data_IF_165476179000
#
_entry.id   IF_165476179000
#
_cell.length_a   1.000
_cell.length_b   1.000
_cell.length_c   1.000
_cell.angle_alpha   90.00
_cell.angle_beta   90.00
_cell.angle_gamma   90.00
#
_symmetry.space_group_name_H-M   'P 1'
#
loop_
_entity.id
_entity.type
_entity.pdbx_description
1 polymer ?
#
# COMPACT_ATOMS: atom_id res chain seq x y z
N UNK A 1 22.18 31.72 1.11
CA UNK A 1 21.50 31.70 0.33
C UNK A 1 20.26 30.90 0.73
N UNK A 2 19.31 30.91 0.94
CA UNK A 2 18.04 29.86 1.26
C UNK A 2 18.57 28.58 0.33
N UNK A 3 18.06 27.54 1.50
CA UNK A 3 17.52 26.37 0.37
C UNK A 3 16.36 26.34 0.02
N UNK A 4 16.56 25.58 -1.43
CA UNK A 4 15.32 25.59 -2.15
C UNK A 4 14.21 24.90 -1.75
N UNK A 5 13.33 25.02 -1.42
CA UNK A 5 12.28 24.46 -0.78
C UNK A 5 11.24 23.70 -1.07
N UNK A 6 11.20 23.19 -2.96
CA UNK A 6 11.00 22.55 -3.73
C UNK A 6 12.20 21.69 -4.20
N UNK A 7 12.99 21.37 -3.76
CA UNK A 7 14.44 20.44 -3.84
C UNK A 7 14.07 19.11 -3.70
N UNK A 8 13.32 19.08 -2.74
CA UNK A 8 11.87 17.79 -2.42
C UNK A 8 11.07 16.89 -3.55
N UNK A 9 10.75 18.38 -4.66
CA UNK A 9 9.92 18.01 -5.89
C UNK A 9 10.67 17.54 -6.75
N UNK A 10 11.85 17.73 -7.39
CA UNK A 10 12.85 17.61 -8.49
C UNK A 10 12.98 16.08 -8.62
N UNK A 11 13.33 15.27 -7.37
CA UNK A 11 13.50 13.85 -7.31
C UNK A 11 12.42 12.96 -6.87
N UNK A 12 12.51 11.54 -7.20
CA UNK A 12 11.52 11.19 -6.39
C UNK A 12 12.09 10.71 -5.29
N UNK A 13 11.15 10.78 -4.16
CA UNK A 13 11.45 10.04 -2.59
C UNK A 13 11.68 8.77 -2.97
N UNK A 14 13.04 8.69 -2.49
CA UNK A 14 13.31 7.14 -1.55
C UNK A 14 12.81 6.26 -0.34
N UNK A 15 11.88 5.80 -0.21
CA UNK A 15 10.44 4.94 0.39
C UNK A 15 11.99 3.79 0.88
N UNK A 16 12.43 3.45 0.39
CA UNK A 16 13.63 2.39 0.52
C UNK A 16 13.38 1.96 2.69
N UNK A 17 13.87 3.01 3.59
CA UNK A 17 14.06 3.35 4.64
C UNK A 17 12.40 3.16 5.13
N UNK A 18 11.22 3.90 4.46
CA UNK A 18 10.25 3.60 5.07
C UNK A 18 9.54 2.01 5.43
N UNK A 19 9.79 1.24 4.53
CA UNK A 19 9.16 -0.28 4.62
C UNK A 19 10.63 -1.35 5.92
N UNK A 20 11.56 -0.30 6.10
CA UNK A 20 12.41 -0.95 7.40
C UNK A 20 11.41 -0.82 8.42
N UNK A 21 10.55 -0.42 8.71
CA UNK A 21 9.87 -0.23 9.90
C UNK A 21 9.26 -1.62 10.44
N UNK A 22 9.68 -1.80 11.55
CA UNK A 22 8.58 -3.27 12.32
C UNK A 22 7.22 -3.37 11.93
N UNK A 23 6.44 -1.92 11.52
CA UNK A 23 5.02 -2.12 11.66
C UNK A 23 4.54 -2.39 9.87
N UNK A 24 5.52 -2.14 8.99
CA UNK A 24 5.25 -2.61 7.89
C UNK A 24 5.72 -3.46 7.27
N UNK A 25 4.62 -4.62 6.61
CA UNK A 25 4.52 -5.39 5.51
C UNK A 25 4.88 -5.52 4.04
N UNK A 26 6.31 -5.20 3.88
CA UNK A 26 6.80 -5.17 2.56
C UNK A 26 6.51 -6.98 2.08
N UNK A 27 5.83 -6.99 0.65
CA UNK A 27 6.71 -8.12 -0.18
C UNK A 27 7.11 -8.02 -1.31
N UNK A 28 7.98 -8.31 -1.67
CA UNK A 28 8.81 -8.15 -3.06
C UNK A 28 9.22 -8.94 -3.84
N UNK A 29 8.54 -8.86 -5.25
CA UNK A 29 8.51 -9.52 -6.31
C UNK A 29 10.22 -10.13 -7.14
N UNK A 30 10.30 -11.11 -7.79
CA UNK A 30 11.40 -11.25 -8.51
C UNK A 30 12.02 -9.68 -8.86
N UNK A 31 13.13 -9.83 -9.72
CA UNK A 31 13.77 -8.86 -10.32
C UNK A 31 12.93 -9.37 -11.69
N UNK A 32 12.47 -8.02 -12.23
CA UNK A 32 11.90 -8.35 -13.19
C UNK A 32 13.10 -8.26 -15.03
N UNK A 33 13.08 -9.59 -15.31
CA UNK A 33 13.94 -10.21 -16.49
C UNK A 33 14.05 -8.75 -17.56
N UNK A 34 13.19 -8.17 -18.37
CA UNK A 34 13.14 -7.09 -19.08
C UNK A 34 12.59 -6.45 -18.66
N UNK A 35 12.27 -5.07 -19.02
CA UNK A 35 11.22 -3.99 -19.53
C UNK A 35 10.14 -4.69 -18.99
N UNK A 36 9.12 -4.11 -18.20
CA UNK A 36 7.56 -4.23 -17.60
C UNK A 36 7.08 -3.57 -17.78
N UNK A 37 5.87 -3.34 -18.41
CA UNK A 37 4.49 -2.32 -19.27
C UNK A 37 3.37 -2.69 -17.91
N UNK A 38 3.42 -1.43 -16.69
CA UNK A 38 2.48 -1.71 -15.97
C UNK A 38 0.82 -0.87 -16.57
N UNK A 39 0.61 -1.53 -17.00
CA UNK A 39 -0.82 -0.50 -17.70
C UNK A 39 -1.82 -1.04 -17.35
N UNK A 40 -2.89 0.10 -16.61
CA UNK A 40 -4.74 -0.17 -16.20
C UNK A 40 -4.25 -0.07 -14.60
N UNK A 41 -5.81 -0.33 -14.40
CA UNK A 41 -6.08 -0.26 -12.71
C UNK A 41 -5.21 -1.67 -11.85
N UNK A 42 -4.23 -0.77 -10.79
CA UNK A 42 -3.76 -1.00 -9.74
C UNK A 42 -4.83 -1.82 -8.51
N UNK A 43 -5.34 -3.10 -8.29
CA UNK A 43 -6.59 -2.94 -7.28
C UNK A 43 -5.52 -4.53 -6.20
N UNK A 44 -5.95 -4.62 -4.88
CA UNK A 44 -5.23 -5.27 -4.05
C UNK A 44 -6.56 -5.68 -3.38
N UNK A 45 -6.65 -7.38 -3.60
CA UNK A 45 -7.68 -8.04 -2.26
C UNK A 45 -6.73 -8.53 -1.62
N UNK A 46 -7.08 -8.39 -0.08
CA UNK A 46 -6.69 -8.70 1.10
C UNK A 46 -7.59 -9.31 1.96
N UNK A 47 -7.16 -10.64 2.39
CA UNK A 47 -8.11 -11.54 3.46
C UNK A 47 -7.52 -10.83 4.88
N UNK A 48 -8.18 -9.77 5.50
CA UNK A 48 -7.71 -9.26 6.64
C UNK A 48 -8.72 -9.54 7.93
N UNK A 49 -7.79 -10.11 9.08
CA UNK A 49 -8.63 -9.71 10.51
C UNK A 49 -8.06 -9.08 11.21
N UNK A 50 -9.37 -8.32 11.41
CA UNK A 50 -9.12 -6.82 12.37
C UNK A 50 -10.00 -7.06 13.83
N UNK A 51 -9.44 -6.87 14.61
CA UNK A 51 -10.33 -6.77 15.80
C UNK A 51 -11.76 -5.75 16.08
N UNK A 52 -10.98 -4.67 15.26
CA UNK A 52 -12.28 -3.05 15.17
C UNK A 52 -12.08 -2.83 13.80
N UNK A 53 -12.51 -1.84 13.73
CA UNK A 53 -12.14 -0.97 12.38
C UNK A 53 -10.49 -0.84 12.22
N UNK A 54 -10.04 -0.77 10.92
CA UNK A 54 -9.15 -0.34 10.56
C UNK A 54 -8.65 0.29 9.67
N UNK A 55 -7.77 0.76 8.94
CA UNK A 55 -6.98 1.87 8.38
C UNK A 55 -5.96 0.69 7.81
N UNK A 56 -5.64 0.67 6.25
CA UNK A 56 -4.98 -0.10 5.54
C UNK A 56 -4.89 0.46 4.54
N UNK A 57 -3.44 1.29 4.39
CA UNK A 57 -2.83 1.88 3.60
C UNK A 57 -1.63 1.01 2.81
N UNK A 58 -1.75 1.61 1.67
CA UNK A 58 -0.96 0.55 0.26
C UNK A 58 0.08 1.38 -0.28
N UNK A 59 0.95 0.98 -0.50
CA UNK A 59 2.38 1.60 -1.86
C UNK A 59 2.65 0.70 -2.50
N UNK A 60 2.61 0.45 -3.97
CA UNK A 60 3.44 -0.07 -4.64
C UNK A 60 4.54 0.34 -5.51
N UNK A 61 5.71 -0.07 -5.34
CA UNK A 61 7.06 0.55 -5.25
C UNK A 61 7.66 -0.19 -6.66
N UNK A 62 8.71 0.64 -7.18
CA UNK A 62 9.76 0.05 -7.98
C UNK A 62 10.83 0.21 -7.17
N UNK A 63 11.52 -1.09 -6.85
CA UNK A 63 13.41 -0.89 -5.94
C UNK A 63 13.93 -1.43 -7.46
N UNK A 64 14.79 -0.35 -7.40
CA UNK A 64 15.60 -0.25 -8.16
C UNK A 64 17.42 -1.77 -7.37
N UNK A 65 18.14 -2.25 -8.32
CA UNK A 65 19.00 -3.05 -8.15
C UNK A 65 19.53 -2.36 -7.28
N UNK A 66 19.91 -1.29 -6.68
CA UNK A 66 20.63 -0.62 -5.90
C UNK A 66 19.88 -0.29 -4.28
N UNK A 67 18.45 -0.83 -3.94
CA UNK A 67 17.64 -0.97 -3.48
C UNK A 67 16.97 0.59 -2.99
N UNK A 68 17.16 1.55 -3.75
CA UNK A 68 15.85 2.90 -3.80
C UNK A 68 14.41 2.41 -3.98
N UNK A 69 13.71 2.32 -3.35
CA UNK A 69 12.52 2.37 -3.31
C UNK A 69 11.43 3.84 -3.83
N UNK A 70 10.78 3.48 -4.73
CA UNK A 70 10.19 4.30 -5.57
C UNK A 70 8.62 4.30 -6.14
N UNK A 71 8.13 5.72 -5.18
CA UNK A 71 6.30 5.10 -5.70
C UNK A 71 5.89 4.79 -6.73
N UNK A 72 4.92 4.07 -7.40
CA UNK A 72 4.51 3.63 -8.44
C UNK A 72 2.74 4.05 -7.94
N UNK A 73 2.57 3.40 -7.24
CA UNK A 73 0.72 3.53 -6.66
C UNK A 73 0.90 3.42 -5.77
N UNK A 74 -0.14 4.19 -4.93
CA UNK A 74 -0.73 4.09 -3.66
C UNK A 74 -2.24 3.54 -3.70
N UNK A 75 -2.67 3.14 -1.75
CA UNK A 75 -4.36 2.95 -2.10
C UNK A 75 -4.18 3.36 -0.56
N UNK A 76 -5.83 3.48 -0.51
CA UNK A 76 -6.27 2.73 0.96
C UNK A 76 -7.64 2.50 1.07
N UNK A 77 -8.28 1.55 2.05
CA UNK A 77 -9.53 1.20 2.47
C UNK A 77 -9.51 1.63 4.20
N UNK A 78 -10.29 2.38 4.26
CA UNK A 78 -11.10 2.16 5.93
C UNK A 78 -12.16 1.43 6.29
N UNK A 79 -12.10 0.61 7.29
CA UNK A 79 -12.95 -0.47 7.72
C UNK A 79 -13.65 0.25 9.11
N UNK A 80 -14.66 0.29 9.07
CA UNK A 80 -15.54 0.86 10.04
C UNK A 80 -15.45 -0.51 11.43
N UNK A 81 -15.53 -1.25 10.84
CA UNK A 81 -16.37 -2.60 11.71
C UNK A 81 -15.02 -3.59 11.80
N UNK A 82 -15.13 -4.67 12.22
CA UNK A 82 -14.09 -5.57 13.04
C UNK A 82 -14.20 -6.56 11.30
N UNK A 83 -13.06 -6.77 10.97
CA UNK A 83 -12.68 -7.61 10.08
C UNK A 83 -12.70 -9.14 10.30
N UNK A 84 -12.92 -10.17 9.82
CA UNK A 84 -12.79 -11.65 10.13
C UNK A 84 -12.31 -12.63 9.29
N UNK A 85 -11.54 -12.27 8.36
CA UNK A 85 -10.79 -12.68 7.17
C UNK A 85 -11.11 -12.62 5.40
N UNK A 86 -12.52 -11.81 5.80
CA UNK A 86 -13.23 -11.60 4.48
C UNK A 86 -12.71 -10.72 3.58
N UNK A 87 -12.45 -11.08 2.24
CA UNK A 87 -12.02 -9.72 1.06
C UNK A 87 -11.88 -8.63 1.55
N UNK A 88 -11.09 -7.64 1.43
CA UNK A 88 -11.08 -6.61 1.52
C UNK A 88 -10.45 -5.77 0.33
N UNK A 89 -11.16 -5.01 -0.90
CA UNK A 89 -10.52 -4.42 -1.68
C UNK A 89 -9.83 -3.37 -1.75
N UNK A 90 -8.98 -3.09 -1.74
CA UNK A 90 -7.87 -1.34 -1.98
C UNK A 90 -7.50 -1.84 -3.28
N UNK A 91 -8.09 -0.15 -3.57
CA UNK A 91 -7.98 0.19 -5.06
C UNK A 91 -6.62 1.39 -4.73
N UNK A 92 -5.26 0.99 -5.90
CA UNK A 92 -4.51 1.82 -6.17
C UNK A 92 -4.33 2.59 -7.07
N UNK A 93 -6.07 2.61 -7.78
CA UNK A 93 -5.89 3.85 -8.78
C UNK A 93 -5.10 2.95 -9.98
N UNK A 94 -5.36 3.81 -11.54
CA UNK A 94 -4.37 3.35 -12.36
C UNK A 94 -2.73 3.50 -13.02
N UNK A 95 -2.35 3.20 -13.34
CA UNK A 95 -1.29 3.19 -13.66
C UNK A 95 -0.47 3.19 -15.31
N UNK A 96 0.54 3.92 -15.99
CA UNK A 96 0.96 3.68 -16.98
C UNK A 96 2.79 4.03 -16.58
N UNK A 97 2.98 2.78 -16.38
CA UNK A 97 4.26 2.69 -15.71
C UNK A 97 5.36 1.43 -16.12
N UNK A 98 5.95 1.87 -16.66
CA UNK A 98 7.34 0.81 -17.06
C UNK A 98 8.59 0.42 -15.58
N UNK A 99 8.54 -0.56 -15.40
CA UNK A 99 9.11 -1.47 -14.33
C UNK A 99 10.72 -1.91 -14.89
N UNK A 100 11.79 -1.40 -14.95
CA UNK A 100 13.15 -1.43 -15.41
C UNK A 100 13.19 -2.88 -15.66
N UNK A 101 14.15 -3.50 -16.81
CA UNK A 101 14.79 -4.14 -16.11
C UNK A 101 15.66 -4.96 -15.15
N UNK A 102 15.89 -5.69 -13.97
CA UNK A 102 16.62 -5.61 -13.39
C UNK A 102 15.83 -5.21 -11.65
N UNK A 103 14.95 -4.44 -11.99
CA UNK A 103 14.48 -3.70 -10.72
C UNK A 103 13.10 -4.60 -10.00
N UNK A 104 12.19 -4.58 -9.49
CA UNK A 104 11.83 -5.51 -8.03
C UNK A 104 10.13 -4.12 -8.44
N UNK A 105 9.09 -5.29 -8.15
CA UNK A 105 8.18 -4.49 -7.77
C UNK A 105 8.25 -4.74 -5.89
N UNK A 106 8.08 -4.22 -5.40
CA UNK A 106 7.30 -3.98 -3.59
C UNK A 106 6.06 -3.73 -3.17
N UNK A 107 5.16 -4.16 -2.48
CA UNK A 107 4.11 -3.90 -1.74
C UNK A 107 4.25 -3.85 -0.17
N UNK A 108 3.82 -2.37 0.57
CA UNK A 108 4.08 -2.14 1.66
C UNK A 108 2.45 -1.85 2.08
N UNK A 109 2.42 -2.83 2.97
CA UNK A 109 1.09 -2.59 3.84
C UNK A 109 1.19 -2.52 5.01
N UNK A 110 0.45 -1.39 5.48
CA UNK A 110 0.45 -0.39 6.76
C UNK A 110 -0.41 0.24 7.31
N UNK A 111 -0.46 0.10 8.45
CA UNK A 111 -2.02 1.13 9.00
C UNK A 111 -1.69 2.89 9.13
N UNK A 112 -0.59 3.30 8.87
CA UNK A 112 -0.52 4.65 8.97
C UNK A 112 0.46 5.16 8.00
N UNK A 113 0.35 6.49 7.43
CA UNK A 113 1.11 6.96 6.22
C UNK A 113 0.60 8.79 6.52
N UNK A 114 1.56 8.67 7.77
CA UNK A 114 1.43 9.90 7.79
C UNK A 114 2.74 10.56 7.23
N UNK A 115 2.36 12.30 7.02
CA UNK A 115 1.72 12.87 7.09
C UNK A 115 0.69 12.93 6.02
N UNK A 116 0.74 11.90 5.09
CA UNK A 116 -0.22 11.81 3.89
C UNK A 116 -1.86 11.89 4.47
N UNK A 117 -2.19 10.89 5.46
CA UNK A 117 -3.19 10.81 6.30
C UNK A 117 -3.36 11.10 7.24
N UNK A 118 -3.91 11.48 8.02
CA UNK A 118 -4.19 11.36 9.49
C UNK A 118 -4.40 10.27 10.19
N UNK A 119 -3.64 9.80 11.30
CA UNK A 119 -3.15 8.52 11.43
C UNK A 119 -4.57 8.38 12.39
N UNK A 120 -5.24 6.68 12.34
CA UNK A 120 -6.30 6.57 12.98
C UNK A 120 -6.56 6.47 14.67
N UNK A 121 -7.71 7.30 14.72
CA UNK A 121 -7.64 7.66 16.85
C UNK A 121 -8.47 6.61 17.44
N UNK A 122 -8.85 6.49 18.11
CA UNK A 122 -9.84 5.80 19.23
C UNK A 122 -11.45 5.65 18.27
N UNK A 123 -12.02 4.29 18.67
CA UNK A 123 -13.09 4.29 17.51
C UNK A 123 -14.25 4.78 17.92
N UNK A 124 -14.72 5.71 17.10
CA UNK A 124 -15.49 6.73 17.12
C UNK A 124 -15.16 8.20 17.13
N UNK A 125 -13.66 8.05 17.28
CA UNK A 125 -13.63 9.68 17.39
C UNK A 125 -13.41 10.23 16.27
N UNK A 126 -13.21 11.80 16.24
CA UNK A 126 -13.31 12.72 15.35
C UNK A 126 -11.94 12.51 14.86
N UNK A 127 -11.71 12.08 13.54
CA UNK A 127 -10.67 12.10 12.73
C UNK A 127 -9.11 13.01 12.69
N UNK A 128 -9.81 14.94 13.05
CA UNK A 128 -8.69 15.69 12.48
C UNK A 128 -8.74 16.71 14.29
N UNK A 129 -8.95 16.12 15.91
CA UNK A 129 -8.77 16.50 16.80
C UNK A 129 -8.50 15.27 17.61
N UNK A 130 -8.47 13.68 17.36
CA UNK A 130 -8.38 12.87 18.02
C UNK A 130 -6.87 12.96 18.53
N UNK A 131 -6.23 12.31 19.10
CA UNK A 131 -5.05 11.48 19.22
C UNK A 131 -4.85 10.06 18.82
N UNK A 132 -4.11 9.86 18.21
CA UNK A 132 -3.89 8.56 17.85
C UNK A 132 -4.37 7.55 19.19
N UNK A 133 -4.97 6.50 18.06
CA UNK A 133 -5.51 5.42 18.96
C UNK A 133 -4.71 4.44 19.39
N UNK A 134 -4.52 3.33 20.48
CA UNK A 134 -3.12 2.57 21.09
C UNK A 134 -3.75 1.08 19.79
N UNK A 135 -1.85 0.92 19.82
CA UNK A 135 -1.72 0.22 18.93
C UNK A 135 -2.74 -1.41 18.98
N UNK A 136 -3.06 -1.78 17.08
CA UNK A 136 -3.67 -2.75 17.70
C UNK A 136 -3.03 -3.79 16.48
N UNK A 137 -3.04 -5.08 16.73
CA UNK A 137 -2.32 -6.03 15.81
C UNK A 137 -3.91 -6.40 14.80
N UNK A 138 -3.06 -6.17 13.59
CA UNK A 138 -4.07 -7.26 12.60
C UNK A 138 -3.22 -8.03 11.86
N UNK A 139 -3.70 -8.85 11.05
CA UNK A 139 -3.68 -9.95 10.22
C UNK A 139 -3.88 -9.68 8.85
N UNK A 140 -3.09 -10.28 8.15
CA UNK A 140 -3.02 -10.73 6.41
C UNK A 140 -2.79 -11.87 6.33
N UNK A 141 -4.14 -12.53 5.89
CA UNK A 141 -3.96 -13.95 5.41
C UNK A 141 -3.10 -14.23 4.00
N UNK A 142 -1.95 -14.79 3.52
CA UNK A 142 -1.52 -15.35 2.48
C UNK A 142 -1.66 -16.90 1.96
N UNK A 143 -1.65 -17.25 0.37
CA UNK A 143 -1.71 -18.21 -0.30
C UNK A 143 -3.46 -18.92 0.42
N UNK A 144 -3.50 -20.00 0.43
CA UNK A 144 -5.06 -20.52 0.14
C UNK A 144 -5.97 -20.75 -0.97
N UNK A 145 -7.29 -21.03 -0.77
CA UNK A 145 -7.77 -21.11 -2.03
C UNK A 145 -8.48 -19.67 -2.47
N UNK A 146 -8.78 -18.72 -1.53
CA UNK A 146 -8.73 -17.30 -1.95
C UNK A 146 -7.52 -16.23 -1.40
N UNK A 147 -6.42 -16.37 -2.10
CA UNK A 147 -5.29 -15.74 -1.30
C UNK A 147 -5.54 -14.00 -1.58
N UNK A 148 -5.20 -13.46 -0.61
CA UNK A 148 -4.68 -11.69 -0.89
C UNK A 148 -4.02 -11.71 -1.94
N UNK A 149 -3.93 -10.87 -3.12
CA UNK A 149 -3.30 -10.84 -4.55
C UNK A 149 -3.76 -9.55 -4.64
N UNK A 150 -2.46 -9.23 -5.42
CA UNK A 150 -1.97 -7.65 -5.63
C UNK A 150 -2.35 -8.27 -7.54
N UNK A 151 -3.16 -7.19 -8.21
CA UNK A 151 -3.49 -7.59 -9.80
C UNK A 151 -3.40 -5.92 -10.16
N UNK A 152 -2.35 -6.08 -11.82
CA UNK A 152 -2.32 -4.70 -12.27
C UNK A 152 -3.34 -5.63 -13.94
N UNK A 153 -3.90 -4.34 -14.56
CA UNK A 153 -4.28 -4.51 -15.91
C UNK A 153 -6.05 -3.95 -15.91
N UNK A 154 -6.96 -4.57 -16.16
CA UNK A 154 -8.02 -4.29 -16.10
C UNK A 154 -8.78 -4.92 -15.37
N UNK A 155 -8.81 -5.00 -14.25
CA UNK A 155 -9.40 -5.34 -13.25
C UNK A 155 -9.82 -4.18 -12.21
N UNK A 156 -11.23 -3.87 -12.26
CA UNK A 156 -11.61 -2.68 -11.74
C UNK A 156 -12.17 -3.52 -10.61
N UNK A 157 -11.34 -1.96 -9.08
CA UNK A 157 -12.14 -2.73 -8.04
C UNK A 157 -13.80 -2.76 -8.19
N UNK A 158 -14.61 -2.94 -8.74
CA UNK A 158 -16.04 -3.07 -8.19
C UNK A 158 -15.94 -4.30 -8.45
N UNK A 159 -15.93 -4.63 -9.96
CA UNK A 159 -15.71 -6.34 -10.35
C UNK A 159 -15.69 -7.27 -8.92
N UNK A 160 -14.44 -6.84 -8.69
CA UNK A 160 -13.46 -7.84 -7.22
C UNK A 160 -14.44 -7.09 -6.25
N UNK A 161 -14.86 -6.54 -5.69
CA UNK A 161 -15.93 -6.30 -4.25
C UNK A 161 -17.13 -7.04 -4.49
N UNK A 162 -18.04 -7.36 -5.81
CA UNK A 162 -18.60 -8.29 -5.89
C UNK A 162 -18.88 -9.35 -6.46
N UNK A 163 -17.64 -9.90 -7.09
CA UNK A 163 -17.15 -11.52 -6.55
C UNK A 163 -17.14 -11.90 -5.63
#
# INVERSE_FOLDING_TARGET
AGANPFAALFDRSDLSAAGERADVLRFTGPAAPGDLDLIGAVTLTLRLTAPAGAHVHTRLLDVAPGGAAHLVAEGRVRLDVPAAGEPVVVDLHGVAYRLRAGHRLALDLMSSDFPHYVPEGAAGADPWTSLPGDPVTRVVTLGGAHPSCLRVGHWQPDDLRNA
#
